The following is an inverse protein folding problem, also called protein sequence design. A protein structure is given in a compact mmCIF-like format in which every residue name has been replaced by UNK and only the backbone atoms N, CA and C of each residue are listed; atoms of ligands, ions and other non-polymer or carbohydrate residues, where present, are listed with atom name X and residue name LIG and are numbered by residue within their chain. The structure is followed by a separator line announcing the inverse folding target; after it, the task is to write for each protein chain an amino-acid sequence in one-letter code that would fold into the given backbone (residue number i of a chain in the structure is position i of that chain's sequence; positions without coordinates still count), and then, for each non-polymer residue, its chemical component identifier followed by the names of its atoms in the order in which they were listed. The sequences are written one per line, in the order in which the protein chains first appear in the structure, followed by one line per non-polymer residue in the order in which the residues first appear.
data_IF_672051499036
#
_entry.id   IF_672051499036
#
_cell.length_a   1.000
_cell.length_b   1.000
_cell.length_c   1.000
_cell.angle_alpha   90.00
_cell.angle_beta   90.00
_cell.angle_gamma   90.00
#
_symmetry.space_group_name_H-M   'P 1'
#
loop_
_entity.id
_entity.type
_entity.pdbx_description
1 polymer ?
#
# COMPACT_ATOMS: atom_id res chain seq x y z
N UNK A 1 4.80 22.52 -5.45
CA UNK A 1 4.44 21.87 -4.53
C UNK A 1 4.82 23.07 -3.17
N UNK A 2 4.31 22.48 -2.39
CA UNK A 2 4.12 23.81 -1.07
C UNK A 2 5.23 23.12 -0.44
N UNK A 3 6.05 23.90 0.15
CA UNK A 3 6.79 23.43 1.49
C UNK A 3 6.11 23.20 2.88
N UNK A 4 6.41 22.01 3.39
CA UNK A 4 5.43 21.34 4.84
C UNK A 4 5.88 22.33 5.56
N UNK A 5 7.08 22.93 5.83
CA UNK A 5 7.53 23.24 7.33
C UNK A 5 7.06 25.10 6.92
N UNK A 6 6.37 25.62 6.17
CA UNK A 6 5.86 26.56 5.28
C UNK A 6 4.32 26.46 5.50
N UNK A 7 3.64 25.65 5.58
CA UNK A 7 2.44 25.03 5.69
C UNK A 7 1.95 24.95 7.61
N UNK A 8 2.90 24.42 7.70
CA UNK A 8 3.06 24.31 9.31
C UNK A 8 3.30 25.73 10.22
N UNK A 9 3.95 26.53 9.42
CA UNK A 9 3.99 27.90 10.03
C UNK A 9 3.01 28.53 9.74
N UNK A 10 2.23 28.72 8.74
CA UNK A 10 1.62 29.32 7.88
C UNK A 10 -0.23 28.86 9.56
N UNK A 11 0.07 27.41 9.56
CA UNK A 11 -1.09 26.93 10.07
C UNK A 11 -0.75 27.72 11.94
N UNK A 12 0.41 27.72 12.48
CA UNK A 12 0.80 28.12 13.95
C UNK A 12 0.91 29.14 14.10
N UNK A 13 0.58 30.21 13.07
CA UNK A 13 0.46 31.65 13.02
C UNK A 13 -0.84 31.92 13.45
N UNK A 14 -1.57 31.03 12.89
CA UNK A 14 -3.23 31.03 13.14
C UNK A 14 -3.57 31.19 13.76
N UNK A 15 -3.51 30.11 14.21
CA UNK A 15 -3.83 29.44 15.93
C UNK A 15 -3.02 30.73 16.73
N UNK A 16 -1.95 30.79 16.77
CA UNK A 16 -1.52 31.91 17.67
C UNK A 16 -2.56 33.38 17.66
N UNK A 17 -3.19 33.52 16.34
CA UNK A 17 -3.69 34.65 16.56
C UNK A 17 -5.03 34.67 16.50
N UNK A 18 -5.81 33.46 15.92
CA UNK A 18 -7.62 33.35 16.13
C UNK A 18 -7.96 32.56 17.11
N UNK A 19 -7.01 31.69 18.19
CA UNK A 19 -7.36 30.88 19.00
C UNK A 19 -7.08 30.78 20.39
N UNK A 20 -5.67 31.72 20.37
CA UNK A 20 -5.05 31.66 22.01
C UNK A 20 -4.18 30.59 22.11
N UNK A 21 -3.52 30.05 21.19
CA UNK A 21 -2.68 29.42 21.26
C UNK A 21 -1.14 29.52 21.44
N UNK A 22 -0.60 29.18 21.36
CA UNK A 22 0.95 29.30 22.48
C UNK A 22 1.81 28.09 21.76
N UNK A 23 3.08 29.13 21.22
CA UNK A 23 3.83 27.77 20.91
C UNK A 23 5.09 27.27 21.71
N UNK A 24 5.58 25.88 22.20
CA UNK A 24 6.32 25.33 23.02
C UNK A 24 7.49 24.44 22.02
N UNK A 25 8.54 24.85 22.28
CA UNK A 25 9.56 23.91 21.60
C UNK A 25 9.59 22.79 22.66
N UNK A 26 10.28 21.68 21.66
CA UNK A 26 10.04 19.98 22.78
C UNK A 26 11.65 19.38 21.89
N UNK A 27 12.24 18.51 22.81
CA UNK A 27 13.03 18.12 22.88
C UNK A 27 13.08 16.12 22.12
N UNK A 28 12.19 15.93 21.88
CA UNK A 28 11.55 14.27 21.49
C UNK A 28 12.45 13.99 20.15
N UNK A 29 12.86 13.15 20.38
CA UNK A 29 13.46 12.00 19.30
C UNK A 29 12.53 10.98 18.97
N UNK A 30 11.15 10.94 18.99
CA UNK A 30 10.06 10.16 18.88
C UNK A 30 9.31 10.00 17.81
N UNK A 31 10.35 10.30 16.64
CA UNK A 31 9.52 9.74 15.64
C UNK A 31 8.50 11.35 15.03
N UNK A 32 8.68 12.14 15.89
CA UNK A 32 8.14 13.80 15.68
C UNK A 32 8.78 14.05 14.38
N UNK A 33 8.28 15.14 13.88
CA UNK A 33 9.07 15.54 12.27
C UNK A 33 9.22 17.38 12.82
N UNK A 34 8.85 17.89 13.69
CA UNK A 34 8.38 19.50 14.37
C UNK A 34 8.89 19.13 15.74
N UNK A 35 9.96 19.90 16.17
CA UNK A 35 10.02 20.44 17.17
C UNK A 35 9.00 21.19 18.11
N UNK A 36 8.57 21.35 18.00
CA UNK A 36 7.21 22.34 18.23
C UNK A 36 5.75 22.03 18.02
N UNK A 37 5.69 22.44 19.50
CA UNK A 37 3.79 21.94 19.57
C UNK A 37 2.61 23.63 19.79
N UNK A 38 1.77 23.38 19.68
CA UNK A 38 0.83 24.13 19.82
C UNK A 38 0.23 23.85 20.86
N UNK A 39 -0.27 24.79 22.34
CA UNK A 39 -0.70 24.02 23.21
C UNK A 39 -2.04 25.59 23.99
N UNK A 40 -3.36 25.52 23.88
CA UNK A 40 -4.06 25.98 24.31
C UNK A 40 -4.75 25.91 25.66
N UNK A 41 -5.03 26.29 26.72
CA UNK A 41 -5.08 26.44 27.97
C UNK A 41 -6.74 26.42 27.83
N UNK A 42 -7.28 25.64 28.74
CA UNK A 42 -8.74 25.50 28.66
C UNK A 42 -8.82 25.72 30.36
N UNK A 43 -10.14 25.50 30.57
CA UNK A 43 -10.62 25.43 32.20
C UNK A 43 -10.11 24.53 32.75
N UNK A 44 -10.24 22.94 32.37
CA UNK A 44 -10.10 21.57 32.94
C UNK A 44 -8.72 20.79 32.02
N UNK A 45 -8.55 21.20 31.20
CA UNK A 45 -7.20 20.90 30.24
C UNK A 45 -6.56 21.70 29.99
N UNK A 46 -5.50 21.18 29.32
CA UNK A 46 -4.30 21.97 28.32
C UNK A 46 -4.15 20.86 26.60
N UNK A 47 -5.30 21.85 26.09
CA UNK A 47 -5.33 21.15 24.32
C UNK A 47 -4.05 21.17 23.32
N UNK A 48 -3.19 20.03 23.21
CA UNK A 48 -2.32 20.12 22.45
C UNK A 48 -2.33 19.82 21.78
N UNK A 49 -1.39 20.25 20.42
CA UNK A 49 -1.95 19.82 18.66
C UNK A 49 -0.14 19.64 18.32
N UNK A 50 -0.28 18.54 17.93
CA UNK A 50 1.12 18.33 17.56
C UNK A 50 1.52 17.83 15.80
N UNK A 51 2.45 18.29 14.85
CA UNK A 51 2.32 17.92 13.72
C UNK A 51 2.81 16.71 12.86
N UNK A 52 2.76 16.50 12.32
CA UNK A 52 3.71 15.18 11.72
C UNK A 52 3.65 14.93 10.34
N UNK A 53 4.04 14.61 9.16
CA UNK A 53 4.17 14.42 8.16
C UNK A 53 4.29 13.14 8.03
N UNK A 54 4.80 12.09 8.77
CA UNK A 54 5.03 10.54 9.06
C UNK A 54 3.36 9.90 9.04
N UNK A 55 3.17 9.86 8.51
CA UNK A 55 1.96 8.73 8.22
C UNK A 55 2.37 7.37 8.99
N UNK A 56 3.76 7.09 9.42
CA UNK A 56 4.05 5.48 10.22
C UNK A 56 3.34 5.89 11.92
N UNK A 57 2.05 6.25 12.14
CA UNK A 57 1.64 6.70 13.37
C UNK A 57 1.76 5.49 13.95
N UNK A 58 1.44 4.35 13.86
CA UNK A 58 2.47 3.03 14.18
C UNK A 58 3.04 3.03 14.84
N UNK A 59 4.33 3.76 15.06
CA UNK A 59 5.24 4.31 14.98
C UNK A 59 5.66 4.68 16.46
N UNK A 60 4.55 6.16 16.00
CA UNK A 60 4.14 7.19 17.47
C UNK A 60 3.87 6.09 18.67
N UNK A 61 4.85 5.96 19.51
CA UNK A 61 4.10 5.12 20.52
C UNK A 61 3.65 6.69 21.28
N UNK A 62 2.29 5.97 21.31
CA UNK A 62 1.40 7.75 21.37
C UNK A 62 1.29 7.66 23.07
N UNK A 63 1.25 6.80 23.70
CA UNK A 63 1.68 6.22 25.51
C UNK A 63 2.87 7.13 25.55
N UNK A 64 3.63 6.74 24.87
CA UNK A 64 4.84 7.59 25.21
C UNK A 64 4.91 9.42 24.97
N UNK A 65 4.53 9.54 24.13
CA UNK A 65 4.69 10.69 23.90
C UNK A 65 3.41 11.97 24.70
N UNK A 66 2.21 10.64 24.77
CA UNK A 66 1.17 11.77 25.37
C UNK A 66 1.93 11.49 26.77
N UNK A 67 2.56 10.37 27.69
CA UNK A 67 3.21 11.09 29.15
C UNK A 67 4.45 11.73 28.55
N UNK A 68 5.13 11.43 28.03
CA UNK A 68 6.03 13.17 27.59
C UNK A 68 5.55 14.59 28.11
N UNK A 69 4.41 14.58 26.86
CA UNK A 69 3.73 15.62 26.88
C UNK A 69 3.16 16.25 28.37
N UNK A 70 2.08 14.95 29.01
CA UNK A 70 1.67 14.96 30.11
C UNK A 70 2.52 15.56 31.01
N UNK A 71 3.66 15.19 31.28
CA UNK A 71 4.95 15.44 32.37
C UNK A 71 5.38 17.12 32.18
N UNK A 72 4.94 17.72 30.76
CA UNK A 72 5.07 19.28 30.33
C UNK A 72 4.41 20.04 31.34
N UNK A 73 2.98 18.96 32.44
CA UNK A 73 1.84 19.95 32.52
C UNK A 73 1.44 19.29 33.82
N UNK A 74 1.82 20.05 34.71
CA UNK A 74 1.42 19.15 36.01
C UNK A 74 0.26 19.62 36.93
N UNK A 75 -0.10 21.12 36.38
CA UNK A 75 -1.74 21.27 36.92
C UNK A 75 -3.21 20.35 36.27
N UNK A 76 -3.17 20.06 35.06
CA UNK A 76 -4.35 19.39 34.30
C UNK A 76 -4.14 18.61 33.37
N UNK A 77 -4.70 17.92 33.23
CA UNK A 77 -4.93 16.84 32.16
C UNK A 77 -4.66 17.26 30.64
N UNK A 78 -4.29 16.67 29.68
CA UNK A 78 -3.80 16.95 28.29
C UNK A 78 -4.74 16.41 27.21
N UNK A 79 -5.11 17.15 26.25
CA UNK A 79 -5.98 16.86 25.28
C UNK A 79 -4.78 16.59 23.91
N UNK A 80 -4.12 15.09 23.71
CA UNK A 80 -3.47 15.26 23.06
C UNK A 80 -3.74 15.09 21.49
N UNK A 81 -3.88 15.66 20.29
CA UNK A 81 -4.39 16.25 18.85
C UNK A 81 -2.94 15.68 18.05
N UNK A 82 -3.52 14.97 17.03
CA UNK A 82 -2.03 14.68 16.15
C UNK A 82 -2.86 14.87 15.30
N UNK A 83 -1.87 15.78 14.29
CA UNK A 83 -2.48 16.50 12.88
C UNK A 83 -1.52 15.64 11.77
N UNK A 84 -1.82 15.11 10.92
CA UNK A 84 -0.64 14.53 9.90
C UNK A 84 -1.43 14.42 8.83
N UNK A 85 0.19 15.34 7.98
CA UNK A 85 0.09 16.29 6.86
C UNK A 85 0.87 14.91 5.74
N UNK A 86 -0.17 15.21 4.70
CA UNK A 86 -0.11 14.65 3.98
C UNK A 86 -0.08 15.44 2.53
N UNK A 87 0.32 14.63 1.11
CA UNK A 87 0.15 15.24 -0.45
C UNK A 87 -1.36 14.39 -0.84
N UNK A 88 -2.43 14.46 -0.80
CA UNK A 88 -3.52 13.56 -1.35
C UNK A 88 -3.35 13.20 -2.52
N UNK A 89 -2.21 13.71 -3.54
CA UNK A 89 -2.01 13.35 -4.89
C UNK A 89 -1.24 12.36 -4.89
N UNK A 90 -0.19 12.12 -3.97
CA UNK A 90 1.02 11.16 -3.89
C UNK A 90 0.87 10.23 -3.26
N UNK A 91 -0.37 10.32 -2.11
CA UNK A 91 -0.30 9.83 -0.64
C UNK A 91 -1.87 8.90 -0.76
N UNK A 92 -2.49 9.21 -1.66
CA UNK A 92 -3.91 8.68 -1.49
C UNK A 92 -3.82 7.42 -1.57
N UNK A 93 -3.18 6.27 -1.30
CA UNK A 93 -3.10 5.02 -1.25
C UNK A 93 -2.59 4.53 0.04
N UNK A 94 -1.89 5.55 0.71
CA UNK A 94 -1.48 5.30 2.22
C UNK A 94 -3.03 5.88 2.99
N UNK A 95 -3.64 6.28 2.31
CA UNK A 95 -4.71 7.18 3.22
C UNK A 95 -5.95 5.59 3.11
N UNK A 96 -5.68 5.25 2.13
CA UNK A 96 -6.94 3.71 2.11
C UNK A 96 -5.71 2.84 2.95
N UNK A 97 -4.97 2.45 2.99
CA UNK A 97 -4.47 1.27 3.94
C UNK A 97 -3.90 2.25 4.89
N UNK A 98 -4.47 3.14 5.98
CA UNK A 98 -4.77 3.84 6.88
C UNK A 98 -6.13 2.44 7.76
N UNK A 99 -5.25 1.78 8.48
CA UNK A 99 -6.25 0.36 8.91
C UNK A 99 -7.24 1.26 9.85
N UNK A 100 -8.55 1.01 9.92
CA UNK A 100 -9.65 1.98 10.82
C UNK A 100 -8.98 2.08 12.26
N UNK A 101 -8.60 1.29 12.76
CA UNK A 101 -8.40 1.25 14.04
C UNK A 101 -6.66 2.48 14.30
N UNK A 102 -6.10 2.07 13.22
CA UNK A 102 -4.87 3.54 13.02
C UNK A 102 -5.66 4.65 12.79
N UNK A 103 -6.77 4.86 12.68
CA UNK A 103 -7.42 6.65 12.31
C UNK A 103 -8.02 6.64 13.19
N UNK A 104 -8.63 5.49 14.18
CA UNK A 104 -8.20 5.81 15.82
C UNK A 104 -7.60 6.98 16.67
N UNK A 105 -6.75 6.72 16.56
CA UNK A 105 -5.68 7.07 17.15
C UNK A 105 -5.10 8.60 16.04
N UNK A 106 -5.55 8.59 15.81
CA UNK A 106 -5.34 10.18 14.42
C UNK A 106 -6.03 11.07 15.08
N UNK A 107 -5.93 12.12 15.18
CA UNK A 107 -6.91 13.48 15.65
C UNK A 107 -7.42 13.74 14.21
N UNK A 108 -6.41 14.17 13.31
CA UNK A 108 -6.84 14.75 11.93
C UNK A 108 -5.81 14.74 10.96
N UNK A 109 -6.01 14.70 10.07
CA UNK A 109 -5.47 14.44 8.21
C UNK A 109 -5.17 15.48 7.69
N UNK A 110 -4.43 16.06 7.29
CA UNK A 110 -4.61 17.62 6.59
C UNK A 110 -3.65 17.53 5.40
N UNK A 111 -4.39 17.53 3.79
CA UNK A 111 -3.79 17.72 2.76
C UNK A 111 -2.94 18.98 2.86
N UNK A 112 -1.56 18.98 2.73
CA UNK A 112 -0.89 20.70 2.83
C UNK A 112 -0.80 20.90 1.22
N UNK A 113 -1.36 20.36 -0.08
CA UNK A 113 -0.90 21.06 -0.97
C UNK A 113 -2.34 21.89 -1.81
N UNK A 114 -2.99 21.01 -1.13
CA UNK A 114 -4.61 21.57 -1.38
C UNK A 114 -5.13 22.61 -0.33
N UNK A 115 -4.57 22.21 0.98
CA UNK A 115 -5.15 23.27 1.79
C UNK A 115 -6.48 22.19 2.19
N UNK A 116 -6.60 21.36 2.30
CA UNK A 116 -7.87 20.87 2.72
C UNK A 116 -7.88 19.66 3.47
N UNK A 117 -8.99 19.31 4.19
CA UNK A 117 -8.91 18.17 5.63
C UNK A 117 -9.43 16.76 4.75
N UNK A 118 -8.29 15.99 5.01
CA UNK A 118 -8.53 14.54 4.72
C UNK A 118 -9.59 13.41 5.66
N UNK A 119 -9.53 13.98 6.75
CA UNK A 119 -9.40 13.04 7.95
C UNK A 119 -10.03 14.23 9.29
N UNK A 120 -11.35 13.82 9.80
CA UNK A 120 -10.87 14.88 11.35
C UNK A 120 -12.19 13.66 11.91
N UNK A 121 -11.61 13.48 13.18
CA UNK A 121 -12.03 12.78 14.32
C UNK A 121 -13.61 13.52 15.01
N UNK A 122 -14.32 12.36 15.60
CA UNK A 122 -15.58 12.92 16.32
C UNK A 122 -15.37 14.05 16.71
N UNK A 123 -14.27 14.66 17.63
CA UNK A 123 -13.81 15.26 18.96
C UNK A 123 -13.10 16.68 18.55
N UNK A 124 -12.67 16.89 16.84
CA UNK A 124 -11.61 17.83 16.56
C UNK A 124 -12.27 18.50 15.60
N UNK A 125 -13.07 18.60 14.88
CA UNK A 125 -14.18 19.30 13.76
C UNK A 125 -13.92 20.93 14.07
N UNK A 126 -14.09 21.48 15.26
CA UNK A 126 -14.02 22.63 15.41
C UNK A 126 -12.73 23.21 15.16
N UNK A 127 -11.56 22.72 16.10
CA UNK A 127 -10.18 22.87 15.92
C UNK A 127 -9.53 23.34 14.52
N UNK A 128 -9.94 21.79 13.65
CA UNK A 128 -10.14 21.33 12.33
C UNK A 128 -10.32 22.86 11.24
N UNK A 129 -11.77 23.18 11.49
CA UNK A 129 -12.33 24.30 10.08
C UNK A 129 -11.45 25.38 10.84
N UNK A 130 -11.14 25.64 12.44
CA UNK A 130 -10.80 26.78 12.16
C UNK A 130 -9.03 26.79 11.82
N UNK A 131 -8.80 26.20 11.55
CA UNK A 131 -7.26 25.92 11.14
C UNK A 131 -6.90 26.22 9.99
N UNK A 132 -8.25 25.66 9.03
CA UNK A 132 -7.83 25.11 7.43
C UNK A 132 -8.67 26.49 6.82
N UNK A 133 -9.80 27.11 7.79
CA UNK A 133 -10.56 28.27 6.88
C UNK A 133 -10.86 27.86 5.04
N UNK A 134 -11.11 26.85 5.01
CA UNK A 134 -11.70 26.38 3.74
C UNK A 134 -12.52 27.41 3.25
N UNK A 135 -12.47 28.12 2.04
CA UNK A 135 -13.37 28.80 1.33
C UNK A 135 -14.42 27.99 0.97
N UNK A 136 -15.23 28.07 1.10
CA UNK A 136 -17.01 27.35 1.39
C UNK A 136 -17.31 26.78 -0.41
N UNK A 137 -16.82 27.17 -1.34
CA UNK A 137 -16.95 27.29 -2.68
C UNK A 137 -16.10 25.66 -3.11
N UNK A 138 -14.96 25.05 -2.23
CA UNK A 138 -14.73 23.63 -2.79
C UNK A 138 -15.14 22.79 -1.48
N UNK A 139 -15.84 21.74 -2.29
CA UNK A 139 -16.03 20.48 -1.59
C UNK A 139 -15.54 19.97 -0.59
N UNK A 140 -16.06 20.25 1.17
CA UNK A 140 -15.19 19.44 2.03
C UNK A 140 -15.80 18.14 1.96
N UNK A 141 -14.99 17.00 1.94
CA UNK A 141 -15.32 15.92 2.29
C UNK A 141 -15.44 15.43 3.90
N UNK A 142 -16.07 15.61 4.33
CA UNK A 142 -16.48 15.22 5.43
C UNK A 142 -17.12 13.51 5.62
N UNK A 143 -15.46 13.05 5.94
CA UNK A 143 -15.79 11.08 5.85
C UNK A 143 -16.40 10.95 7.46
N UNK A 144 -18.21 10.73 7.16
CA UNK A 144 -19.07 10.01 7.82
C UNK A 144 -18.53 8.62 7.81
N UNK A 145 -18.43 7.79 8.97
CA UNK A 145 -17.92 6.17 8.98
C UNK A 145 -19.33 5.70 7.71
N UNK A 146 -20.13 6.22 7.94
CA UNK A 146 -21.19 5.38 6.65
C UNK A 146 -21.04 5.99 5.26
N UNK A 147 -19.86 7.07 4.81
CA UNK A 147 -20.09 7.27 3.46
C UNK A 147 -18.17 6.72 3.60
N UNK A 148 -18.09 5.66 3.46
CA UNK A 148 -16.57 5.14 2.89
C UNK A 148 -17.07 5.04 0.87
N UNK A 149 -17.51 6.05 0.59
CA UNK A 149 -18.36 5.83 -1.12
C UNK A 149 -16.77 4.79 -1.10
N UNK A 150 -17.61 4.42 -2.67
CA UNK A 150 -16.61 2.60 -2.94
C UNK A 150 -15.52 3.01 -3.49
N UNK A 151 -14.48 2.80 -2.95
CA UNK A 151 -12.89 2.49 -4.24
C UNK A 151 -13.92 2.07 -5.25
N UNK A 152 -13.07 3.25 -6.29
CA UNK A 152 -13.36 2.39 -7.67
C UNK A 152 -12.42 0.89 -7.41
N UNK A 153 -13.53 0.34 -7.47
CA UNK A 153 -13.30 -1.32 -7.44
C UNK A 153 -12.20 -1.84 -8.28
N UNK A 154 -11.09 -2.46 -7.79
CA UNK A 154 -10.13 -3.00 -8.29
C UNK A 154 -10.88 -3.73 -9.37
N UNK A 155 -10.51 -3.78 -10.21
CA UNK A 155 -11.95 -4.15 -11.27
C UNK A 155 -11.02 -5.27 -12.32
N UNK A 156 -9.84 -5.10 -12.69
CA UNK A 156 -8.62 -5.89 -13.71
C UNK A 156 -8.43 -6.34 -12.52
N UNK A 157 -7.99 -6.69 -10.99
CA UNK A 157 -7.76 -7.42 -10.16
C UNK A 157 -8.44 -8.85 -10.34
N UNK A 158 -9.59 -8.45 -9.46
CA UNK A 158 -11.06 -9.03 -9.72
C UNK A 158 -11.06 -10.21 -11.16
N UNK A 159 -11.16 -9.44 -12.16
CA UNK A 159 -11.22 -10.15 -13.49
C UNK A 159 -10.34 -11.16 -13.61
N UNK A 160 -8.97 -11.02 -13.25
CA UNK A 160 -8.30 -11.71 -13.60
C UNK A 160 -8.19 -13.33 -12.48
N UNK A 161 -8.81 -12.43 -11.23
CA UNK A 161 -8.77 -13.64 -10.32
C UNK A 161 -10.47 -14.36 -10.56
N UNK A 162 -11.23 -13.89 -11.73
CA UNK A 162 -12.28 -14.64 -12.14
C UNK A 162 -11.58 -15.60 -13.15
N UNK A 163 -10.71 -15.25 -13.77
CA UNK A 163 -9.80 -15.74 -14.78
C UNK A 163 -9.54 -17.63 -14.64
N UNK A 164 -8.49 -17.05 -13.20
CA UNK A 164 -7.77 -18.09 -12.80
C UNK A 164 -8.37 -19.17 -12.23
N UNK A 165 -9.68 -18.71 -11.57
CA UNK A 165 -10.75 -19.82 -10.70
C UNK A 165 -11.36 -20.59 -12.45
N UNK A 166 -11.83 -19.56 -13.40
CA UNK A 166 -12.10 -20.34 -14.07
C UNK A 166 -11.47 -21.24 -14.60
N UNK A 167 -10.40 -21.03 -14.83
CA UNK A 167 -9.27 -22.23 -15.15
C UNK A 167 -8.66 -23.01 -14.37
N UNK A 168 -9.01 -22.79 -13.17
CA UNK A 168 -8.68 -24.06 -12.15
C UNK A 168 -10.11 -25.26 -12.62
N UNK A 169 -11.21 -24.48 -12.27
CA UNK A 169 -12.93 -25.53 -12.46
C UNK A 169 -12.38 -26.12 -13.89
N UNK A 170 -11.91 -25.42 -15.10
CA UNK A 170 -11.47 -26.50 -16.45
C UNK A 170 -10.84 -27.47 -15.88
N UNK A 171 -9.26 -27.05 -15.27
CA UNK A 171 -8.70 -27.94 -15.27
C UNK A 171 -9.04 -29.15 -13.78
N UNK A 172 -9.86 -28.56 -12.66
CA UNK A 172 -10.06 -29.76 -11.94
C UNK A 172 -11.09 -30.87 -12.30
N UNK A 173 -12.12 -30.28 -13.41
CA UNK A 173 -12.47 -31.20 -14.43
C UNK A 173 -12.19 -32.19 -15.03
N UNK A 174 -11.23 -31.50 -16.02
CA UNK A 174 -10.21 -32.32 -16.85
C UNK A 174 -9.48 -33.80 -15.94
N UNK A 175 -9.40 -33.38 -15.00
CA UNK A 175 -8.27 -33.98 -13.93
C UNK A 175 -9.13 -34.93 -13.23
N UNK A 176 -10.48 -34.76 -13.24
CA UNK A 176 -11.47 -35.66 -12.19
C UNK A 176 -11.16 -35.02 -10.57
N UNK A 177 -10.55 -33.96 -10.51
CA UNK A 177 -10.50 -33.92 -8.94
C UNK A 177 -10.03 -32.62 -8.39
N UNK A 178 -10.88 -31.94 -7.60
CA UNK A 178 -10.86 -30.62 -7.06
C UNK A 178 -9.57 -30.20 -6.73
N UNK A 179 -9.13 -31.03 -5.68
CA UNK A 179 -8.13 -30.86 -4.98
C UNK A 179 -6.89 -30.79 -5.51
N UNK A 180 -6.19 -31.26 -6.44
CA UNK A 180 -5.25 -31.76 -6.84
C UNK A 180 -5.36 -31.29 -8.21
N UNK A 181 -4.20 -31.46 -9.31
CA UNK A 181 -4.60 -31.22 -10.63
C UNK A 181 -3.16 -32.05 -11.25
N UNK A 182 -3.97 -32.89 -12.44
CA UNK A 182 -3.23 -34.27 -13.20
C UNK A 182 -2.18 -33.04 -13.83
N UNK A 183 -0.53 -33.32 -13.70
CA UNK A 183 0.11 -32.70 -14.45
C UNK A 183 0.36 -32.19 -15.78
N UNK A 184 -0.57 -33.82 -16.66
CA UNK A 184 -0.68 -34.20 -17.97
C UNK A 184 -1.60 -32.96 -18.74
N UNK A 185 -2.87 -32.94 -18.17
CA UNK A 185 -4.01 -32.04 -17.62
C UNK A 185 -2.78 -30.36 -17.99
N UNK A 186 -2.32 -30.02 -16.93
CA UNK A 186 -1.98 -28.56 -16.95
C UNK A 186 -0.91 -28.86 -18.25
N UNK A 187 -0.01 -29.88 -18.54
CA UNK A 187 0.64 -29.45 -19.82
C UNK A 187 -0.04 -29.13 -21.56
N UNK A 188 -1.42 -29.95 -21.05
CA UNK A 188 -2.06 -30.00 -22.37
C UNK A 188 -2.69 -28.62 -22.21
N UNK A 189 -3.36 -28.31 -21.37
CA UNK A 189 -3.58 -26.82 -21.16
C UNK A 189 -3.13 -25.74 -21.42
N UNK A 190 -1.92 -25.89 -21.65
CA UNK A 190 -0.54 -24.81 -21.43
C UNK A 190 -0.02 -24.81 -20.64
N UNK A 191 0.48 -25.43 -19.52
CA UNK A 191 1.75 -25.28 -18.65
C UNK A 191 3.16 -24.88 -19.25
N UNK A 192 3.66 -24.19 -18.75
CA UNK A 192 5.19 -24.06 -19.15
C UNK A 192 5.79 -25.38 -19.36
N UNK A 193 6.23 -25.64 -20.25
CA UNK A 193 7.06 -26.77 -20.37
C UNK A 193 7.84 -26.56 -21.93
N UNK A 194 9.21 -26.51 -21.62
CA UNK A 194 10.49 -26.55 -22.32
C UNK A 194 10.78 -27.08 -23.55
N UNK A 195 10.35 -28.30 -23.80
CA UNK A 195 10.20 -29.38 -24.64
C UNK A 195 9.59 -28.56 -26.17
N UNK A 196 7.92 -27.94 -25.44
CA UNK A 196 6.96 -27.59 -26.32
C UNK A 196 7.30 -26.12 -26.91
N UNK A 197 7.92 -25.39 -25.72
CA UNK A 197 8.31 -23.99 -26.05
C UNK A 197 9.49 -23.80 -27.11
N UNK A 198 10.52 -24.91 -27.12
CA UNK A 198 11.09 -24.89 -28.30
C UNK A 198 10.58 -25.64 -29.64
N UNK A 199 9.47 -26.26 -29.54
CA UNK A 199 8.93 -26.51 -30.83
C UNK A 199 8.07 -25.20 -31.15
N UNK A 200 7.96 -24.29 -30.67
CA UNK A 200 7.35 -23.14 -31.26
C UNK A 200 5.81 -22.52 -30.04
N UNK A 201 5.92 -23.40 -28.74
CA UNK A 201 4.35 -22.80 -28.37
C UNK A 201 5.03 -21.99 -27.38
N UNK A 202 4.96 -20.63 -28.01
CA UNK A 202 5.59 -19.63 -26.85
C UNK A 202 4.08 -19.05 -25.99
N UNK A 203 2.98 -19.45 -26.51
CA UNK A 203 2.18 -18.67 -25.80
C UNK A 203 1.63 -19.35 -24.71
N UNK A 204 2.65 -20.46 -24.36
CA UNK A 204 3.18 -21.50 -23.02
C UNK A 204 3.57 -20.38 -21.75
N UNK A 205 4.30 -19.49 -22.34
CA UNK A 205 4.83 -18.33 -21.60
C UNK A 205 3.64 -17.21 -20.77
N UNK A 206 2.39 -17.22 -21.60
CA UNK A 206 1.56 -16.43 -21.15
C UNK A 206 0.32 -17.52 -20.34
N UNK A 207 0.01 -18.99 -21.11
CA UNK A 207 -0.56 -19.69 -20.30
C UNK A 207 -0.85 -20.19 -19.32
N UNK A 208 0.58 -20.72 -18.74
CA UNK A 208 0.92 -21.05 -17.77
C UNK A 208 0.22 -20.13 -16.06
N UNK A 209 0.29 -18.92 -16.40
CA UNK A 209 0.19 -18.07 -14.98
C UNK A 209 -1.05 -18.00 -14.89
N UNK A 210 -2.09 -18.85 -15.70
CA UNK A 210 -3.57 -19.10 -15.55
C UNK A 210 -3.75 -20.47 -14.83
N UNK A 211 -2.91 -21.31 -14.62
CA UNK A 211 -3.17 -22.88 -14.44
C UNK A 211 -2.54 -23.03 -12.78
N UNK A 212 -3.17 -23.75 -11.79
CA UNK A 212 -3.30 -24.18 -10.88
C UNK A 212 -3.07 -25.29 -10.76
N UNK A 213 -2.16 -25.91 -9.52
CA UNK A 213 -1.61 -27.62 -9.46
C UNK A 213 -2.60 -28.17 -8.20
N UNK A 214 -3.12 -27.08 -7.72
CA UNK A 214 -4.24 -28.01 -6.42
C UNK A 214 -4.97 -26.39 -6.00
N UNK A 215 -5.86 -27.18 -4.84
CA UNK A 215 -6.86 -25.62 -4.09
C UNK A 215 -6.66 -24.92 -3.77
N UNK A 216 -5.33 -25.01 -2.78
CA UNK A 216 -4.59 -24.50 -2.09
C UNK A 216 -3.48 -23.33 -2.75
N UNK A 217 -3.19 -24.01 -3.81
CA UNK A 217 -2.10 -23.10 -4.09
C UNK A 217 -2.98 -22.07 -5.07
N UNK A 218 -3.85 -22.23 -5.79
CA UNK A 218 -5.22 -21.10 -6.60
C UNK A 218 -5.20 -20.63 -5.36
N UNK A 219 -5.92 -20.26 -3.59
CA UNK A 219 -6.60 -20.05 -2.52
C UNK A 219 -5.86 -19.08 -2.07
N UNK A 220 -3.68 -19.38 -1.82
CA UNK A 220 -3.26 -18.02 -1.85
C UNK A 220 -2.74 -17.75 -2.70
N UNK A 221 -2.54 -17.90 -4.08
CA UNK A 221 -2.70 -17.01 -5.45
C UNK A 221 -3.30 -16.10 -5.18
N UNK A 222 -4.70 -16.21 -5.45
CA UNK A 222 -5.89 -15.52 -5.35
C UNK A 222 -5.85 -14.22 -4.10
N UNK A 223 -5.67 -15.11 -2.90
CA UNK A 223 -5.55 -14.21 -1.68
C UNK A 223 -4.34 -13.07 -1.44
N UNK A 224 -3.38 -13.58 -2.34
CA UNK A 224 -1.64 -12.37 -2.78
C UNK A 224 -2.41 -11.92 -3.44
N UNK A 225 -2.91 -12.26 -4.53
CA UNK A 225 -3.18 -11.34 -5.73
C UNK A 225 -4.50 -10.40 -5.88
N UNK A 226 -5.27 -10.36 -4.28
CA UNK A 226 -6.45 -9.74 -3.74
C UNK A 226 -5.70 -8.70 -2.80
N UNK A 227 -4.69 -8.87 -2.01
CA UNK A 227 -4.36 -8.33 -1.35
C UNK A 227 -3.36 -7.50 -1.92
N UNK A 228 -2.64 -7.70 -2.77
CA UNK A 228 -1.63 -6.94 -3.27
C UNK A 228 -2.11 -5.90 -4.58
N UNK A 229 -2.95 -6.28 -5.23
CA UNK A 229 -3.29 -6.49 -6.91
C UNK A 229 -3.83 -4.85 -7.07
N UNK A 230 -5.07 -4.92 -5.90
CA UNK A 230 -5.53 -3.41 -5.78
C UNK A 230 -4.60 -2.50 -5.70
N UNK A 231 -3.60 -2.53 -4.83
CA UNK A 231 -2.75 -0.96 -4.54
C UNK A 231 -2.07 -0.87 -6.13
N UNK A 232 -1.35 -1.41 -6.75
CA UNK A 232 -0.92 -1.37 -8.21
C UNK A 232 -2.21 -0.87 -8.69
N UNK A 233 -3.26 -1.75 -9.12
CA UNK A 233 -4.37 -0.73 -10.25
C UNK A 233 -4.46 0.27 -9.86
N UNK A 234 -4.89 1.14 -8.53
CA UNK A 234 -5.16 2.03 -7.80
C UNK A 234 -4.20 3.10 -8.03
N UNK A 235 -3.10 2.58 -7.86
CA UNK A 235 -1.54 3.56 -7.87
C UNK A 235 -1.43 3.99 -9.61
N UNK A 236 -1.24 3.03 -10.37
CA UNK A 236 -0.94 3.07 -11.88
C UNK A 236 -2.30 3.48 -12.62
N UNK A 237 -3.59 2.96 -12.24
CA UNK A 237 -4.80 2.57 -13.29
C UNK A 237 -4.73 1.54 -14.15
N UNK A 238 -5.79 1.05 -14.02
CA UNK A 238 -6.28 -0.37 -15.23
C UNK A 238 -4.78 -0.89 -16.23
N UNK A 239 -4.66 0.16 -16.81
CA UNK A 239 -3.65 -0.21 -18.01
C UNK A 239 -2.07 -0.35 -18.16
N UNK A 240 -1.46 0.40 -17.00
CA UNK A 240 -0.51 0.07 -16.42
C UNK A 240 -0.04 -1.19 -15.43
N UNK A 241 -1.83 -1.50 -14.75
CA UNK A 241 -1.25 -2.44 -13.69
C UNK A 241 -1.37 -3.85 -15.09
N UNK A 242 -1.90 -4.09 -15.50
CA UNK A 242 -2.03 -4.93 -16.59
C UNK A 242 -0.78 -4.73 -17.27
N UNK A 243 0.31 -3.94 -17.91
CA UNK A 243 1.42 -4.20 -18.11
C UNK A 243 2.65 -4.43 -16.95
N UNK A 244 2.26 -4.02 -15.91
CA UNK A 244 3.22 -4.98 -15.23
C UNK A 244 2.85 -6.52 -14.65
N UNK A 245 1.43 -6.55 -14.49
CA UNK A 245 1.32 -7.92 -14.47
C UNK A 245 1.30 -9.19 -15.47
N UNK A 246 1.35 -8.49 -16.80
CA UNK A 246 1.62 -9.38 -17.60
C UNK A 246 3.10 -9.55 -18.31
N UNK A 247 3.84 -8.44 -18.24
CA UNK A 247 5.09 -8.37 -18.74
C UNK A 247 6.03 -9.09 -17.20
N UNK A 248 5.41 -9.11 -16.00
CA UNK A 248 5.96 -9.78 -15.09
C UNK A 248 6.03 -11.02 -15.01
N UNK A 249 4.53 -11.59 -15.48
CA UNK A 249 4.51 -13.08 -15.73
C UNK A 249 5.05 -13.60 -16.89
N UNK A 250 5.07 -12.85 -17.89
CA UNK A 250 6.13 -13.66 -19.23
C UNK A 250 7.57 -13.72 -18.53
N UNK A 251 8.35 -12.69 -17.88
CA UNK A 251 9.55 -12.58 -17.60
C UNK A 251 9.70 -13.54 -16.31
N UNK A 252 8.56 -13.87 -15.81
CA UNK A 252 8.68 -15.04 -14.72
C UNK A 252 8.66 -16.58 -15.61
N UNK A 253 7.85 -17.17 -16.44
CA UNK A 253 8.05 -18.28 -17.02
C UNK A 253 9.03 -17.90 -18.31
N UNK A 254 10.19 -16.82 -19.05
CA UNK A 254 10.76 -16.89 -19.85
C UNK A 254 12.31 -17.38 -18.63
N UNK A 255 12.01 -16.58 -17.26
CA UNK A 255 13.22 -17.20 -16.34
C UNK A 255 13.38 -18.50 -16.30
N UNK A 256 12.08 -19.12 -15.82
CA UNK A 256 11.37 -20.66 -15.82
C UNK A 256 12.27 -21.31 -17.12
N UNK A 257 11.97 -21.19 -18.12
CA UNK A 257 12.08 -21.77 -19.40
C UNK A 257 13.82 -22.20 -19.30
N UNK A 258 14.41 -20.58 -19.05
CA UNK A 258 16.01 -20.57 -18.85
C UNK A 258 16.49 -21.75 -18.43
N UNK A 259 16.17 -21.44 -16.80
CA UNK A 259 16.82 -21.64 -15.31
C UNK A 259 16.46 -23.36 -15.04
N UNK A 260 15.05 -23.03 -15.36
CA UNK A 260 14.05 -24.79 -14.83
C UNK A 260 13.94 -25.88 -15.99
N UNK A 261 14.38 -27.25 -15.79
CA UNK A 261 14.15 -27.83 -17.08
C UNK A 261 12.20 -28.20 -16.49
N UNK A 262 12.19 -28.00 -15.59
CA UNK A 262 10.41 -28.88 -14.56
C UNK A 262 9.21 -27.75 -15.19
N UNK A 263 8.11 -28.40 -15.35
CA UNK A 263 7.14 -27.61 -15.59
C UNK A 263 6.69 -26.62 -14.83
N UNK A 264 6.18 -26.00 -15.24
CA UNK A 264 5.58 -24.45 -14.31
C UNK A 264 4.00 -24.02 -14.19
N UNK A 265 3.16 -23.58 -13.34
CA UNK A 265 2.43 -22.64 -13.88
C UNK A 265 2.15 -22.09 -12.25
N UNK A 266 1.24 -20.68 -12.70
CA UNK A 266 0.64 -19.89 -11.66
C UNK A 266 1.11 -19.04 -11.36
N UNK A 267 0.00 -17.97 -10.96
CA UNK A 267 -0.43 -16.82 -10.83
C UNK A 267 1.39 -16.03 -10.04
N UNK A 268 2.05 -17.18 -9.31
CA UNK A 268 2.96 -16.43 -8.42
C UNK A 268 3.75 -15.75 -8.95
N UNK A 269 4.06 -15.70 -9.93
CA UNK A 269 5.49 -14.89 -11.17
C UNK A 269 5.07 -13.76 -11.46
N UNK A 270 3.52 -13.21 -12.39
CA UNK A 270 3.18 -12.26 -11.85
C UNK A 270 2.63 -11.50 -10.82
N UNK A 271 2.20 -12.27 -9.58
CA UNK A 271 2.21 -11.18 -7.84
C UNK A 271 3.83 -11.40 -7.69
N UNK A 272 4.54 -11.85 -7.73
CA UNK A 272 6.07 -11.29 -7.56
C UNK A 272 6.52 -10.06 -8.30
N UNK A 273 5.94 -9.84 -9.48
CA UNK A 273 6.02 -8.51 -10.16
C UNK A 273 5.27 -7.72 -10.11
N UNK A 274 4.36 -7.96 -9.24
CA UNK A 274 3.19 -6.68 -8.59
C UNK A 274 3.69 -6.42 -7.49
N UNK A 275 4.73 -7.53 -6.66
CA UNK A 275 4.99 -7.13 -4.97
C UNK A 275 6.80 -6.15 -5.79
N UNK A 276 7.15 -6.54 -6.63
CA UNK A 276 8.38 -5.51 -7.44
C UNK A 276 8.13 -4.57 -7.51
N UNK A 277 6.73 -4.28 -7.88
CA UNK A 277 6.19 -2.68 -8.32
C UNK A 277 6.18 -2.04 -7.07
N UNK A 278 5.19 -2.84 -6.30
CA UNK A 278 4.77 -2.43 -4.94
C UNK A 278 6.79 -2.05 -4.08
N UNK A 279 7.35 -2.83 -4.04
CA UNK A 279 8.82 -2.35 -3.69
C UNK A 279 9.31 -1.28 -4.19
N UNK A 280 9.28 -1.03 -5.23
CA UNK A 280 9.63 0.72 -6.26
C UNK A 280 8.82 1.82 -5.23
N UNK A 281 7.01 1.50 -5.23
CA UNK A 281 6.42 2.49 -4.74
C UNK A 281 6.62 2.95 -3.03
N UNK A 282 7.39 1.69 -2.52
CA UNK A 282 7.48 1.85 -0.83
C UNK A 282 9.11 2.90 -0.79
N UNK A 283 10.03 2.07 -2.12
CA UNK A 283 11.24 2.75 -1.61
C UNK A 283 11.29 4.23 -2.25
N UNK A 284 10.49 4.90 -2.87
CA UNK A 284 10.51 6.26 -3.30
C UNK A 284 9.34 6.76 -2.34
N UNK A 285 8.74 6.43 -1.18
CA UNK A 285 7.95 7.46 -0.03
C UNK A 285 8.63 6.38 0.89
N UNK A 286 9.64 6.14 1.34
CA UNK A 286 10.16 5.30 2.20
C UNK A 286 11.00 6.94 3.34
N UNK A 287 11.04 7.82 2.57
CA UNK A 287 11.50 9.12 3.58
C UNK A 287 10.16 9.99 4.24
N UNK A 288 8.85 9.64 3.75
CA UNK A 288 7.62 10.35 4.02
C UNK A 288 6.80 9.13 4.97
N UNK A 289 7.44 8.34 5.92
CA UNK A 289 6.50 7.53 6.79
C UNK A 289 6.75 5.97 5.65
N UNK A 290 6.95 5.64 4.58
CA UNK A 290 7.13 4.55 3.65
C UNK A 290 8.23 3.49 4.15
N UNK A 291 8.78 3.63 5.40
CA UNK A 291 10.38 2.49 5.41
C UNK A 291 9.44 1.59 6.12
N UNK A 292 8.52 1.33 7.19
CA UNK A 292 8.14 0.07 7.81
C UNK A 292 7.52 -0.51 6.31
N UNK A 293 7.04 -0.03 5.47
CA UNK A 293 5.85 -0.85 4.37
C UNK A 293 6.72 -1.46 3.56
N UNK A 294 7.81 -0.27 3.57
CA UNK A 294 9.00 -1.17 2.40
C UNK A 294 9.97 -2.54 3.36
N UNK A 295 9.93 -2.00 4.58
CA UNK A 295 10.66 -3.56 5.31
C UNK A 295 9.64 -4.86 5.78
N UNK A 296 7.90 -4.37 5.41
CA UNK A 296 7.26 -5.49 5.58
C UNK A 296 7.74 -5.93 4.10
N UNK A 297 7.38 -4.93 2.44
CA UNK A 297 7.36 -5.41 1.55
C UNK A 297 8.75 -6.58 1.22
N UNK A 298 10.17 -6.04 1.69
CA UNK A 298 10.95 -6.83 1.91
C UNK A 298 10.99 -8.20 2.42
N UNK A 299 10.61 -8.06 3.65
CA UNK A 299 10.22 -9.20 3.84
C UNK A 299 9.35 -10.33 3.89
N UNK A 300 8.30 -9.77 3.04
CA UNK A 300 7.13 -10.85 2.28
C UNK A 300 7.94 -11.28 1.44
N UNK A 301 8.61 -10.42 0.78
CA UNK A 301 9.61 -11.59 -0.83
C UNK A 301 10.78 -12.21 0.14
N UNK A 302 11.20 -11.95 0.76
CA UNK A 302 12.29 -12.40 1.12
C UNK A 302 12.13 -14.14 1.79
N UNK A 303 11.09 -14.28 2.90
CA UNK A 303 9.97 -14.95 3.27
C UNK A 303 9.10 -15.89 1.93
N UNK A 304 8.67 -15.31 1.21
CA UNK A 304 8.60 -16.19 -0.37
C UNK A 304 9.61 -17.00 -0.64
N UNK A 305 10.66 -16.27 -1.00
CA UNK A 305 11.56 -17.38 -1.52
C UNK A 305 12.21 -17.86 -0.76
N UNK A 306 12.18 -18.09 0.46
CA UNK A 306 12.92 -19.01 1.25
C UNK A 306 11.99 -19.84 1.38
N UNK A 307 10.79 -19.84 1.78
CA UNK A 307 9.84 -20.64 1.56
C UNK A 307 9.61 -21.52 0.20
N UNK A 308 10.15 -20.45 -0.86
CA UNK A 308 10.17 -21.61 -2.01
C UNK A 308 11.30 -22.19 -2.55
N UNK A 309 12.36 -21.77 -2.16
CA UNK A 309 13.56 -22.74 -2.09
C UNK A 309 13.49 -24.08 -0.91
N UNK A 310 12.66 -23.92 0.16
CA UNK A 310 12.38 -25.00 0.97
C UNK A 310 11.14 -25.80 0.62
N UNK A 311 10.21 -25.61 -0.05
CA UNK A 311 9.00 -26.15 -0.58
C UNK A 311 9.29 -27.36 -2.05
N UNK A 312 9.53 -28.48 -2.29
CA UNK A 312 9.96 -29.06 -3.57
C UNK A 312 8.59 -28.75 -4.98
N UNK A 313 9.19 -28.64 -5.82
CA UNK A 313 7.90 -27.99 -7.15
C UNK A 313 7.64 -26.67 -7.49
N UNK A 314 8.60 -25.73 -6.09
CA UNK A 314 8.15 -24.54 -6.15
C UNK A 314 9.03 -23.90 -7.34
N UNK A 315 8.70 -23.04 -8.00
CA UNK A 315 9.35 -22.50 -9.45
C UNK A 315 9.98 -20.90 -8.99
N UNK A 316 11.16 -21.08 -8.09
CA UNK A 316 11.98 -19.82 -7.49
C UNK A 316 12.41 -18.79 -8.95
N UNK A 317 13.04 -19.75 -9.79
CA UNK A 317 13.10 -18.69 -10.86
C UNK A 317 12.46 -18.01 -12.07
N UNK A 318 11.11 -18.70 -11.92
CA UNK A 318 9.82 -17.64 -12.23
C UNK A 318 10.13 -16.49 -11.10
N UNK A 319 9.40 -16.79 -9.93
CA UNK A 319 9.70 -15.58 -8.83
C UNK A 319 10.49 -14.60 -8.87
N UNK A 320 12.10 -14.87 -9.18
CA UNK A 320 12.91 -14.32 -9.09
C UNK A 320 12.81 -13.30 -10.61
N UNK A 321 12.53 -13.99 -11.92
CA UNK A 321 11.97 -13.38 -12.96
C UNK A 321 10.80 -12.42 -12.93
N UNK A 322 10.21 -12.78 -12.18
CA UNK A 322 8.76 -12.18 -12.05
C UNK A 322 9.46 -10.71 -11.26
N UNK A 323 9.68 -10.85 -10.17
CA UNK A 323 9.82 -9.80 -9.40
C UNK A 323 11.34 -8.75 -10.28
N UNK A 324 12.32 -8.86 -10.53
CA UNK A 324 13.13 -8.47 -11.48
C UNK A 324 11.66 -7.77 -12.76
N UNK A 325 11.05 -8.62 -13.28
CA UNK A 325 10.62 -8.04 -14.55
C UNK A 325 9.59 -6.78 -14.29
N UNK A 326 8.90 -7.28 -12.43
CA UNK A 326 7.67 -5.65 -12.19
C UNK A 326 8.79 -4.55 -11.62
N UNK A 327 10.01 -4.85 -11.23
CA UNK A 327 10.87 -3.90 -10.76
C UNK A 327 11.03 -2.69 -12.05
N UNK A 328 11.96 -3.33 -13.24
CA UNK A 328 11.88 -2.95 -13.97
C UNK A 328 10.88 -2.33 -14.99
N UNK A 329 9.79 -3.02 -15.31
CA UNK A 329 8.67 -2.18 -15.66
C UNK A 329 8.54 -1.32 -15.85
N UNK A 330 8.14 -1.29 -13.57
CA UNK A 330 8.08 0.08 -13.00
C UNK A 330 8.72 1.20 -12.81
N UNK A 331 10.00 0.83 -13.15
CA UNK A 331 10.94 2.42 -13.36
C UNK A 331 10.70 2.99 -14.17
N UNK A 332 10.51 2.34 -15.16
CA UNK A 332 9.63 2.56 -17.02
C UNK A 332 8.74 3.19 -17.00
N UNK A 333 7.91 2.93 -16.23
CA UNK A 333 6.41 3.85 -16.42
C UNK A 333 6.09 4.90 -15.03
N UNK A 334 6.82 4.91 -14.09
CA UNK A 334 6.73 5.62 -13.18
C UNK A 334 7.62 6.93 -13.46
N UNK A 335 8.39 6.68 -14.66
CA UNK A 335 8.96 8.08 -14.58
C UNK A 335 7.39 8.92 -15.84
N UNK A 336 7.15 8.08 -16.21
CA UNK A 336 6.03 8.56 -18.05
C UNK A 336 4.57 9.79 -16.69
N UNK A 337 4.64 9.15 -15.07
CA UNK A 337 3.74 10.27 -14.27
C UNK A 337 4.00 11.90 -14.03
N UNK A 338 5.51 11.64 -14.18
CA UNK A 338 6.59 13.32 -13.46
C UNK A 338 6.57 14.24 -15.00
N UNK A 339 6.24 13.47 -16.15
CA UNK A 339 6.09 14.45 -16.88
C UNK A 339 4.22 15.27 -17.53
#
# INVERSE_FOLDING_TARGET
MMDIDKFIKDIIEKLIRENNYRVMEISTNAGLESSWIAVNEKEDFYDVLIFSSNLAIKDLNREYIKEYIQSLFINKPINLNIAVLIDKEIDSYLINFLDINLIKDISFVLDYNNRSIVYAGEGTRSIVEDIVKVPKEKENIYYNENNIDSHEKATITKIIIGINIFMYLITAFLSKNILSSDIRVLVFLGAKANSFINNGEYYRLITSMFLHGGLIHLALNMYALNSIGPLIENYFGKVKYLIIYFISGILSSYFSYLFSPSVSIGASGAIFGVLGATLIIAYKNRKRGGKEFLNNIISVIVVNLILGFSIPNVDNFGHIGGLIGGIIVTLILINTLER
#
